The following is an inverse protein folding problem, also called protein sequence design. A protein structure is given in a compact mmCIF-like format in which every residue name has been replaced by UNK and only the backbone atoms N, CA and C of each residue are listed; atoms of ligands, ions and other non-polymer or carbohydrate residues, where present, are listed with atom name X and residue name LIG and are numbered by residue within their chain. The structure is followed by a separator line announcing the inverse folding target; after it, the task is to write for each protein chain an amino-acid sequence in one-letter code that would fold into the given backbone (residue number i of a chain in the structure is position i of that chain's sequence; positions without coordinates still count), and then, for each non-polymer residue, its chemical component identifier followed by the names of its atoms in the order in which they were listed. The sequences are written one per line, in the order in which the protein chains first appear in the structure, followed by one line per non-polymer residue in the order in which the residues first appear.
data_IF_007531022980
#
_entry.id   IF_007531022980
#
_cell.length_a   1.000
_cell.length_b   1.000
_cell.length_c   1.000
_cell.angle_alpha   90.00
_cell.angle_beta   90.00
_cell.angle_gamma   90.00
#
_symmetry.space_group_name_H-M   'P 1'
#
loop_
_entity.id
_entity.type
_entity.pdbx_description
1 polymer ?
#
# COMPACT_ATOMS: atom_id res chain seq x y z
N UNK A 1 -7.77 7.77 -5.24
CA UNK A 1 -8.24 8.02 -3.72
C UNK A 1 -9.76 8.10 -3.62
N UNK A 2 -10.47 7.49 -2.66
CA UNK A 2 -11.90 7.15 -2.48
C UNK A 2 -12.23 8.41 -1.32
N UNK A 3 -11.36 9.08 -0.41
CA UNK A 3 -11.46 9.96 0.72
C UNK A 3 -12.17 9.36 1.72
N UNK A 4 -12.71 7.69 2.01
CA UNK A 4 -13.29 6.98 2.90
C UNK A 4 -12.33 6.39 4.12
N UNK A 5 -10.90 6.60 4.10
CA UNK A 5 -9.99 6.60 4.82
C UNK A 5 -10.30 6.51 6.63
N UNK A 6 -10.31 8.24 6.61
CA UNK A 6 -10.32 8.57 8.04
C UNK A 6 -11.41 8.19 8.86
N UNK A 7 -13.16 7.98 8.29
CA UNK A 7 -13.95 7.42 8.71
C UNK A 7 -13.64 6.29 8.98
N UNK A 8 -13.26 4.99 8.26
CA UNK A 8 -12.95 3.28 8.34
C UNK A 8 -11.89 3.57 9.22
N UNK A 9 -10.79 3.96 9.64
CA UNK A 9 -10.14 4.24 10.98
C UNK A 9 -10.25 4.59 12.11
N UNK A 10 -11.53 5.63 12.14
CA UNK A 10 -11.96 5.80 13.38
C UNK A 10 -13.22 4.90 13.97
N UNK A 11 -13.80 4.27 13.33
CA UNK A 11 -14.49 3.30 13.48
C UNK A 11 -13.91 1.75 13.67
N UNK A 12 -12.55 1.59 13.30
CA UNK A 12 -11.91 0.66 13.42
C UNK A 12 -11.00 0.88 15.18
N UNK A 13 -11.07 1.88 15.93
CA UNK A 13 -10.30 2.48 16.68
C UNK A 13 -9.99 1.04 17.68
N UNK A 14 -10.73 0.14 18.08
CA UNK A 14 -10.60 -0.92 18.82
C UNK A 14 -10.12 -2.15 18.47
N UNK A 15 -9.79 -2.41 17.01
CA UNK A 15 -8.95 -3.07 16.33
C UNK A 15 -7.57 -3.27 15.92
N UNK A 16 -7.15 -4.01 15.28
CA UNK A 16 -5.76 -4.39 14.42
C UNK A 16 -5.74 -3.46 13.21
N UNK A 17 -5.60 -2.44 12.52
CA UNK A 17 -5.82 -1.51 11.37
C UNK A 17 -4.07 -2.26 10.12
N UNK A 18 -5.04 -2.34 9.31
CA UNK A 18 -4.07 -2.88 8.49
C UNK A 18 -4.42 -1.83 6.96
N UNK A 19 -3.56 -0.92 6.94
CA UNK A 19 -3.74 -0.73 5.54
C UNK A 19 -2.36 -0.90 4.13
N UNK A 20 -3.37 -1.35 3.44
CA UNK A 20 -2.94 -2.43 2.34
C UNK A 20 -3.33 -1.49 0.75
N UNK A 21 -2.07 -2.37 0.33
CA UNK A 21 -2.35 -2.03 -1.51
C UNK A 21 -0.75 -1.48 -2.21
N UNK A 22 -1.01 -1.31 -3.57
CA UNK A 22 0.42 -0.90 -4.27
C UNK A 22 0.37 0.35 -4.14
N UNK A 23 -0.67 1.57 -4.38
CA UNK A 23 -0.46 2.69 -3.99
C UNK A 23 -0.63 3.02 -2.14
N UNK A 24 -0.43 2.71 -1.70
CA UNK A 24 0.27 2.74 -0.22
C UNK A 24 1.49 3.66 -0.29
N UNK A 25 1.32 4.87 0.54
CA UNK A 25 2.27 5.65 0.99
C UNK A 25 3.33 5.20 2.14
N UNK A 26 4.30 4.60 2.54
CA UNK A 26 5.08 4.21 3.76
C UNK A 26 5.63 5.30 4.39
N UNK A 27 4.93 5.75 5.08
CA UNK A 27 4.43 6.66 5.80
C UNK A 27 3.95 6.53 7.70
N UNK A 28 4.74 6.59 8.55
CA UNK A 28 5.06 6.27 9.74
C UNK A 28 3.87 6.63 9.98
N UNK A 29 3.81 7.85 10.00
CA UNK A 29 2.11 9.40 10.79
C UNK A 29 1.25 8.60 10.23
N UNK A 30 1.05 8.03 9.42
CA UNK A 30 -0.10 6.91 9.40
C UNK A 30 -0.65 6.20 10.69
N UNK A 31 0.24 5.81 11.90
CA UNK A 31 0.26 5.15 13.17
C UNK A 31 -0.57 6.60 13.99
N UNK A 32 -0.33 7.30 13.90
CA UNK A 32 -1.29 9.10 14.38
C UNK A 32 -2.63 8.79 13.85
N UNK A 33 -2.94 7.60 13.09
CA UNK A 33 -4.70 7.41 12.43
C UNK A 33 -4.90 6.00 12.82
N UNK A 34 -4.72 5.71 13.99
CA UNK A 34 -4.65 4.17 14.39
C UNK A 34 -3.98 3.17 13.60
N UNK A 35 -3.54 2.96 12.49
CA UNK A 35 -2.73 2.58 11.46
C UNK A 35 -1.30 1.43 12.57
N UNK A 36 -1.71 0.10 12.47
CA UNK A 36 -0.96 -0.58 13.19
C UNK A 36 0.26 -1.23 11.82
N UNK A 37 0.19 -1.70 10.71
CA UNK A 37 0.36 -2.16 9.91
C UNK A 37 0.47 -1.70 8.46
N UNK A 38 1.70 -1.48 7.88
CA UNK A 38 1.54 -0.85 6.29
C UNK A 38 1.81 -2.24 5.32
N UNK A 39 0.76 -2.69 4.10
CA UNK A 39 1.03 -4.12 3.62
C UNK A 39 0.90 -3.51 2.17
N UNK A 40 2.78 -2.48 1.82
CA UNK A 40 2.43 -2.10 0.66
C UNK A 40 3.13 -3.34 -0.60
N UNK A 41 3.56 -2.32 -1.36
CA UNK A 41 5.04 -2.64 -2.20
C UNK A 41 6.38 -1.82 -2.37
N UNK A 42 7.36 -2.56 -2.26
CA UNK A 42 8.66 -1.96 -3.00
C UNK A 42 9.08 -1.99 -4.11
N UNK A 43 9.50 -1.37 -4.94
CA UNK A 43 10.02 -1.25 -6.31
C UNK A 43 11.57 -1.70 -6.59
N UNK A 44 11.27 -3.26 -7.21
CA UNK A 44 12.73 -3.97 -6.66
C UNK A 44 13.00 -3.49 -8.94
N UNK A 45 12.35 -3.10 -9.70
CA UNK A 45 12.66 -3.23 -11.00
C UNK A 45 11.85 -1.86 -11.67
N UNK A 46 12.53 -0.73 -11.56
CA UNK A 46 11.85 0.77 -12.28
C UNK A 46 11.47 0.39 -13.43
N UNK A 47 12.05 -0.01 -14.62
CA UNK A 47 12.01 -0.42 -15.88
C UNK A 47 11.30 -1.33 -16.39
N UNK A 48 11.30 -2.23 -15.79
CA UNK A 48 9.92 -3.17 -16.02
C UNK A 48 8.57 -2.82 -15.49
N UNK A 49 9.06 -2.40 -14.36
CA UNK A 49 7.13 -1.59 -13.75
C UNK A 49 6.54 -0.36 -14.88
N UNK A 50 8.12 -0.24 -15.18
CA UNK A 50 7.07 0.98 -16.16
C UNK A 50 6.10 0.70 -17.08
N UNK A 51 7.55 0.12 -17.99
CA UNK A 51 6.64 -0.99 -19.04
C UNK A 51 5.58 -1.38 -18.73
N UNK A 52 5.30 -2.11 -18.11
CA UNK A 52 4.08 -3.00 -17.58
C UNK A 52 2.99 -1.82 -17.10
N UNK A 53 2.97 -0.80 -16.34
CA UNK A 53 2.27 0.21 -16.22
C UNK A 53 1.60 0.39 -17.46
N UNK A 54 2.70 1.39 -18.58
CA UNK A 54 2.70 1.69 -19.85
C UNK A 54 1.35 0.47 -20.82
N UNK A 55 1.52 -0.43 -20.79
CA UNK A 55 0.90 -1.45 -21.06
C UNK A 55 -0.56 -2.13 -20.34
N UNK A 56 -0.72 -1.08 -19.26
CA UNK A 56 -2.35 -1.40 -18.66
C UNK A 56 -2.29 -2.69 -18.29
N UNK A 57 -1.04 -3.26 -17.70
CA UNK A 57 -0.60 -4.74 -17.02
C UNK A 57 -1.16 -4.72 -15.81
N UNK A 58 -1.77 -3.78 -15.20
CA UNK A 58 -2.72 -4.40 -14.12
C UNK A 58 -2.25 -5.08 -12.91
N UNK A 59 -2.15 -6.20 -12.68
CA UNK A 59 -1.48 -7.22 -11.54
C UNK A 59 -0.03 -7.79 -11.90
N UNK A 60 -0.16 -7.84 -13.38
CA UNK A 60 1.36 -8.03 -14.11
C UNK A 60 2.62 -7.50 -13.28
N UNK A 61 2.48 -5.81 -12.58
CA UNK A 61 3.39 -5.47 -11.24
C UNK A 61 4.10 -6.54 -10.42
N UNK A 62 3.24 -7.48 -10.26
CA UNK A 62 3.54 -8.32 -8.52
C UNK A 62 4.60 -9.42 -9.49
N UNK A 63 4.47 -9.55 -10.75
CA UNK A 63 5.86 -10.16 -11.46
C UNK A 63 7.17 -9.75 -11.97
N UNK A 64 6.79 -8.81 -12.36
CA UNK A 64 7.88 -7.94 -13.03
C UNK A 64 8.65 -6.72 -12.73
N UNK A 65 7.60 -6.15 -11.52
CA UNK A 65 8.15 -4.90 -10.96
C UNK A 65 8.40 -4.56 -9.60
N UNK A 66 7.95 -4.87 -8.95
CA UNK A 66 7.80 -4.99 -7.28
C UNK A 66 7.29 -6.06 -6.86
N UNK A 67 7.84 -5.72 -5.15
CA UNK A 67 7.78 -7.13 -4.51
C UNK A 67 6.95 -6.80 -3.33
N UNK A 68 6.40 -7.64 -2.16
CA UNK A 68 5.33 -7.24 -1.69
C UNK A 68 6.08 -7.19 -0.23
N UNK A 69 5.78 -6.13 0.49
CA UNK A 69 6.14 -5.61 1.94
C UNK A 69 4.90 -5.57 3.40
N UNK A 70 5.78 -6.04 3.99
CA UNK A 70 4.88 -6.23 5.51
C UNK A 70 5.43 -5.19 6.24
N UNK A 71 5.21 -3.64 6.97
CA UNK A 71 6.04 -3.24 7.61
C UNK A 71 4.64 -2.85 9.24
N UNK A 72 5.24 -2.78 10.26
CA UNK A 72 4.67 -2.73 11.08
C UNK A 72 5.19 -1.29 11.88
N UNK A 73 4.08 -0.21 12.06
CA UNK A 73 4.29 1.04 12.22
C UNK A 73 3.70 1.47 13.75
#
# INVERSE_FOLDING_TARGET
MNKTFPRLAELSKDATLVLMGPTLPWLSELAEMGVNYLAGVRIINPQALRQTVAEGGGTRIFETGVQYCIQQI
#
